data_IF_515360330158
#
_entry.id   IF_515360330158
#
_cell.length_a   1.000
_cell.length_b   1.000
_cell.length_c   1.000
_cell.angle_alpha   90.00
_cell.angle_beta   90.00
_cell.angle_gamma   90.00
#
_symmetry.space_group_name_H-M   'P 1'
#
loop_
_entity.id
_entity.type
_entity.pdbx_description
1 polymer ?
#
# COMPACT_ATOMS: atom_id res chain seq x y z
N UNK A 1 20.20 -15.30 2.43
CA UNK A 1 18.62 -13.90 2.52
C UNK A 1 18.81 -12.95 3.54
N UNK A 2 18.35 -11.92 4.34
CA UNK A 2 17.79 -11.04 5.22
C UNK A 2 16.48 -11.04 4.87
N UNK A 3 16.07 -10.75 5.95
CA UNK A 3 14.30 -10.60 5.88
C UNK A 3 13.96 -9.18 4.63
N UNK A 4 14.48 -8.04 5.65
CA UNK A 4 14.63 -7.10 4.31
C UNK A 4 14.45 -7.30 2.92
N UNK A 5 15.16 -8.55 1.99
CA UNK A 5 15.72 -8.66 0.88
C UNK A 5 14.00 -9.74 0.56
N UNK A 6 13.18 -9.71 1.25
CA UNK A 6 11.66 -10.20 0.88
C UNK A 6 10.83 -8.94 0.67
N UNK A 7 11.30 -7.86 1.08
CA UNK A 7 10.24 -6.47 0.74
C UNK A 7 10.76 -5.93 -0.48
N UNK A 8 10.13 -5.95 -1.67
CA UNK A 8 10.13 -5.77 -2.90
C UNK A 8 10.00 -4.18 -3.00
N UNK A 9 11.09 -3.21 -3.71
CA UNK A 9 10.95 -2.35 -3.99
C UNK A 9 11.35 -1.88 -5.17
N UNK A 10 10.21 -1.02 -5.87
CA UNK A 10 10.56 -1.01 -7.61
C UNK A 10 10.17 0.21 -8.07
N UNK A 11 11.07 0.91 -8.41
CA UNK A 11 11.28 2.74 -8.50
C UNK A 11 10.41 2.59 -10.34
N UNK A 12 10.07 3.49 -10.48
CA UNK A 12 9.24 4.36 -11.46
C UNK A 12 7.73 2.62 -12.39
N UNK A 13 7.52 2.25 -11.37
CA UNK A 13 6.64 1.41 -11.38
C UNK A 13 5.01 2.03 -12.19
N UNK A 14 5.12 2.96 -11.80
CA UNK A 14 4.44 4.10 -12.44
C UNK A 14 4.77 5.57 -12.83
N UNK A 15 4.55 5.96 -13.99
CA UNK A 15 4.87 7.49 -14.69
C UNK A 15 4.36 8.23 -13.35
N UNK A 16 5.14 9.74 -13.81
CA UNK A 16 4.54 10.50 -12.74
C UNK A 16 3.20 10.85 -12.94
N UNK A 17 2.45 11.20 -14.61
CA UNK A 17 1.13 11.46 -14.88
C UNK A 17 0.19 10.75 -14.06
N UNK A 18 0.50 9.31 -14.56
CA UNK A 18 -0.40 8.39 -13.89
C UNK A 18 -0.82 8.69 -12.05
N UNK A 19 0.31 8.83 -11.33
CA UNK A 19 0.49 9.41 -10.16
C UNK A 19 -0.22 10.49 -9.66
N UNK A 20 -0.20 12.01 -10.23
CA UNK A 20 -0.82 12.75 -10.60
C UNK A 20 -2.45 12.81 -10.96
N UNK A 21 -2.85 11.82 -11.62
CA UNK A 21 -4.54 11.34 -11.69
C UNK A 21 -4.84 11.11 -10.63
N UNK A 22 -4.01 9.72 -9.89
CA UNK A 22 -4.95 9.26 -8.66
C UNK A 22 -4.81 10.36 -7.53
N UNK A 23 -3.79 11.58 -7.50
CA UNK A 23 -4.12 12.58 -6.35
C UNK A 23 -5.29 13.11 -7.09
N UNK A 24 -5.10 13.61 -8.16
CA UNK A 24 -6.37 14.22 -8.51
C UNK A 24 -7.99 13.80 -8.04
N UNK A 25 -8.11 12.29 -8.57
CA UNK A 25 -9.25 11.93 -7.99
C UNK A 25 -9.39 11.84 -6.38
N UNK A 26 -8.65 11.76 -5.51
CA UNK A 26 -8.54 12.01 -3.84
C UNK A 26 -9.32 13.22 -3.89
N UNK A 27 -8.58 14.25 -4.29
CA UNK A 27 -8.87 15.89 -4.13
C UNK A 27 -9.83 16.33 -4.78
N UNK A 28 -10.46 15.71 -6.04
CA UNK A 28 -12.02 15.49 -6.57
C UNK A 28 -12.86 15.29 -5.36
N UNK A 29 -12.63 13.80 -5.26
CA UNK A 29 -13.37 12.80 -3.64
C UNK A 29 -13.31 14.04 -2.75
N UNK A 30 -12.47 14.73 -2.19
CA UNK A 30 -12.46 15.36 -0.66
C UNK A 30 -13.67 16.66 -1.35
N UNK A 31 -13.51 17.72 -2.94
CA UNK A 31 -14.39 18.49 -2.69
C UNK A 31 -15.80 18.27 -2.79
N UNK A 32 -15.84 16.90 -3.56
CA UNK A 32 -17.39 16.15 -3.27
C UNK A 32 -18.23 16.00 -2.09
N UNK A 33 -17.13 15.54 -0.84
CA UNK A 33 -17.83 14.96 0.11
C UNK A 33 -17.61 13.26 0.27
N UNK A 34 -16.96 12.80 -0.35
CA UNK A 34 -16.88 11.24 -1.45
C UNK A 34 -15.78 10.71 -0.86
N UNK A 35 -14.69 11.20 0.06
CA UNK A 35 -13.67 11.23 0.77
C UNK A 35 -14.04 11.04 2.03
N UNK A 36 -13.39 10.01 2.65
CA UNK A 36 -13.18 9.66 4.45
C UNK A 36 -11.98 9.78 5.41
N UNK A 37 -12.21 10.19 6.71
CA UNK A 37 -11.38 9.79 7.76
C UNK A 37 -10.88 8.22 7.65
N UNK A 38 -9.12 7.88 7.55
CA UNK A 38 -9.12 6.79 7.48
C UNK A 38 -8.70 6.18 9.01
N UNK A 39 -9.69 5.02 8.59
CA UNK A 39 -9.71 3.86 9.92
C UNK A 39 -8.23 2.92 9.64
N UNK A 40 -8.10 2.14 11.45
CA UNK A 40 -7.27 1.20 11.49
C UNK A 40 -8.00 -0.10 11.71
N UNK A 41 -7.39 -1.02 12.40
CA UNK A 41 -7.70 -2.52 12.71
C UNK A 41 -9.04 -2.71 13.12
N UNK A 42 -9.29 -2.24 14.26
CA UNK A 42 -11.04 -1.75 14.79
C UNK A 42 -11.67 -1.65 14.22
N UNK A 43 -11.54 -0.60 12.36
CA UNK A 43 -12.96 0.05 12.02
C UNK A 43 -13.11 0.78 12.52
N UNK A 44 -12.12 1.37 13.45
CA UNK A 44 -12.33 2.97 14.77
C UNK A 44 -11.70 3.83 13.57
N UNK A 45 -11.76 5.23 14.00
CA UNK A 45 -10.99 6.28 13.76
C UNK A 45 -10.04 6.55 15.15
N UNK A 46 -8.85 6.08 14.94
CA UNK A 46 -8.20 6.29 16.16
C UNK A 46 -7.07 7.56 16.29
N UNK A 47 -6.17 7.58 17.53
CA UNK A 47 -5.09 8.06 17.45
C UNK A 47 -3.91 7.55 16.40
N UNK A 48 -3.88 6.62 16.47
CA UNK A 48 -2.67 5.88 15.49
C UNK A 48 -2.33 5.87 14.06
N UNK A 49 -3.71 6.28 13.66
CA UNK A 49 -3.68 6.78 11.99
C UNK A 49 -4.58 8.27 11.53
N UNK A 50 -3.84 8.98 11.30
CA UNK A 50 -4.19 10.17 10.35
C UNK A 50 -4.32 10.80 9.23
N UNK A 51 -5.08 10.02 8.10
CA UNK A 51 -5.38 10.55 6.82
C UNK A 51 -6.74 10.51 6.31
N UNK A 52 -7.02 11.15 4.79
CA UNK A 52 -7.77 11.28 4.63
C UNK A 52 -8.11 10.27 3.30
N UNK A 53 -8.93 9.20 3.31
CA UNK A 53 -8.97 8.06 2.67
C UNK A 53 -10.23 8.51 1.42
N UNK A 54 -9.98 7.51 0.30
CA UNK A 54 -10.58 7.49 -0.95
C UNK A 54 -10.77 6.10 -1.62
N UNK A 55 -11.88 5.24 -1.67
CA UNK A 55 -11.37 4.20 -2.43
C UNK A 55 -12.25 4.11 -3.61
N UNK A 56 -11.28 4.21 -4.42
CA UNK A 56 -11.40 4.14 -6.48
C UNK A 56 -12.11 3.29 -6.51
N UNK A 57 -12.63 1.94 -6.46
CA UNK A 57 -13.10 0.40 -6.72
C UNK A 57 -14.71 0.72 -6.45
N UNK A 58 -15.30 1.78 -5.44
CA UNK A 58 -16.09 1.83 -5.35
C UNK A 58 -17.01 2.49 -6.27
N UNK A 59 -16.68 3.28 -7.11
CA UNK A 59 -16.93 3.65 -7.95
C UNK A 59 -16.85 3.24 -10.01
N UNK A 60 -17.99 3.01 -10.27
CA UNK A 60 -18.23 2.68 -11.71
C UNK A 60 -17.17 3.62 -12.68
N UNK A 61 -17.24 4.87 -12.47
CA UNK A 61 -16.90 6.07 -13.35
C UNK A 61 -15.25 6.05 -13.24
N UNK A 62 -14.65 5.09 -12.15
CA UNK A 62 -12.97 4.79 -11.93
C UNK A 62 -12.64 3.54 -12.25
N UNK A 63 -13.60 2.46 -13.01
CA UNK A 63 -13.06 1.56 -13.34
C UNK A 63 -12.05 1.15 -14.09
N UNK A 64 -11.80 2.08 -14.77
CA UNK A 64 -10.46 1.65 -16.15
C UNK A 64 -9.33 2.03 -15.51
N UNK A 65 -9.13 3.27 -14.50
CA UNK A 65 -7.91 3.32 -13.82
C UNK A 65 -7.89 2.38 -12.63
N UNK A 66 -8.74 1.67 -11.91
CA UNK A 66 -8.64 0.77 -11.39
C UNK A 66 -8.03 -0.68 -12.14
N UNK A 67 -8.89 -0.98 -13.25
CA UNK A 67 -8.54 -2.45 -13.71
C UNK A 67 -6.59 -1.81 -14.55
N UNK A 68 -6.31 -0.73 -14.18
CA UNK A 68 -5.22 -0.55 -14.93
C UNK A 68 -3.76 -0.54 -13.88
N UNK A 69 -4.57 -0.05 -12.87
CA UNK A 69 -3.60 -0.26 -11.46
C UNK A 69 -3.71 -1.65 -10.83
N UNK A 70 -4.44 -2.37 -10.79
CA UNK A 70 -4.90 -4.11 -10.58
C UNK A 70 -3.33 -4.65 -11.73
N UNK A 71 -3.89 -4.80 -12.81
CA UNK A 71 -3.26 -5.16 -13.61
C UNK A 71 -1.85 -4.80 -13.95
N UNK A 72 -1.31 -3.65 -13.29
CA UNK A 72 0.54 -3.60 -13.01
C UNK A 72 0.42 -3.78 -11.79
N UNK A 73 -0.31 -3.91 -10.55
CA UNK A 73 0.12 -4.76 -9.65
C UNK A 73 0.59 -6.11 -9.62
N UNK A 74 -0.25 -6.72 -9.93
CA UNK A 74 -0.42 -8.29 -10.59
C UNK A 74 1.26 -8.36 -11.50
N UNK A 75 1.51 -7.36 -12.70
CA UNK A 75 2.48 -7.79 -13.55
C UNK A 75 3.82 -7.65 -12.20
N UNK A 76 3.78 -7.03 -11.58
CA UNK A 76 4.80 -6.64 -10.51
C UNK A 76 5.03 -7.80 -9.78
N UNK A 77 3.60 -8.02 -9.00
CA UNK A 77 3.78 -9.20 -8.22
C UNK A 77 4.58 -10.69 -9.18
N UNK A 78 4.09 -10.83 -10.34
CA UNK A 78 4.48 -12.08 -10.95
C UNK A 78 5.54 -12.16 -11.58
N UNK A 79 6.10 -11.04 -12.21
CA UNK A 79 7.27 -11.19 -12.69
C UNK A 79 8.00 -10.34 -12.81
N UNK A 80 8.27 -9.68 -11.36
CA UNK A 80 9.46 -9.11 -10.49
C UNK A 80 9.61 -9.72 -9.22
N UNK A 81 8.41 -9.94 -8.35
CA UNK A 81 8.54 -9.82 -6.88
C UNK A 81 8.83 -11.26 -7.01
N UNK A 82 8.18 -12.31 -7.56
CA UNK A 82 7.91 -13.74 -6.88
C UNK A 82 8.75 -14.35 -7.78
N UNK A 83 9.41 -13.80 -9.28
CA UNK A 83 10.47 -14.47 -9.97
C UNK A 83 11.80 -14.37 -8.85
N UNK A 84 11.79 -13.52 -8.33
CA UNK A 84 13.33 -14.01 -6.61
C UNK A 84 12.36 -14.81 -6.09
N UNK A 85 11.38 -15.61 -5.60
CA UNK A 85 11.40 -16.82 -4.62
C UNK A 85 11.02 -17.95 -5.91
N UNK A 86 11.34 -18.87 -6.63
CA UNK A 86 10.69 -19.52 -7.49
C UNK A 86 9.91 -20.82 -6.93
N UNK A 87 10.22 -20.88 -5.53
CA UNK A 87 9.85 -22.00 -5.24
C UNK A 87 8.08 -21.49 -4.25
N UNK A 88 8.15 -20.01 -4.12
CA UNK A 88 7.01 -19.58 -3.77
C UNK A 88 6.11 -19.28 -4.76
N UNK A 89 6.55 -18.79 -6.11
CA UNK A 89 5.81 -18.58 -7.12
C UNK A 89 5.10 -19.86 -7.91
N UNK A 90 5.44 -21.10 -7.64
CA UNK A 90 5.17 -22.14 -8.32
C UNK A 90 3.61 -22.74 -7.16
N UNK A 91 4.06 -22.45 -5.95
CA UNK A 91 2.73 -22.37 -4.77
C UNK A 91 1.90 -21.32 -4.87
N UNK A 92 2.30 -20.29 -5.14
CA UNK A 92 0.94 -19.27 -5.25
C UNK A 92 0.81 -18.80 -6.82
N UNK A 93 1.13 -19.00 -8.10
CA UNK A 93 0.94 -18.57 -9.50
C UNK A 93 -0.26 -19.71 -9.42
N UNK A 94 0.08 -20.99 -8.91
CA UNK A 94 -1.13 -21.68 -9.36
C UNK A 94 -2.79 -21.48 -8.65
N UNK A 95 -1.95 -20.89 -7.47
CA UNK A 95 -3.90 -20.65 -6.88
C UNK A 95 -4.07 -19.24 -7.36
N UNK A 96 -3.38 -17.96 -7.76
CA UNK A 96 -3.34 -16.74 -8.02
C UNK A 96 -4.62 -16.63 -9.30
N UNK A 97 -3.82 -17.43 -10.06
CA UNK A 97 -4.26 -17.59 -11.61
C UNK A 97 -5.66 -18.65 -11.80
N UNK A 98 -5.94 -18.81 -10.68
CA UNK A 98 -7.70 -19.86 -10.69
C UNK A 98 -8.51 -19.18 -9.54
N UNK A 99 -8.75 -17.18 -10.16
CA UNK A 99 -9.50 -16.64 -9.62
C UNK A 99 -9.88 -16.85 -8.19
N UNK A 100 -8.60 -17.08 -7.20
CA UNK A 100 -8.82 -17.50 -5.41
C UNK A 100 -8.62 -16.23 -4.51
N UNK A 101 -8.04 -14.96 -5.61
CA UNK A 101 -7.56 -13.79 -4.75
C UNK A 101 -8.10 -13.10 -5.44
N UNK A 102 -8.49 -11.82 -4.64
CA UNK A 102 -8.92 -10.31 -5.38
C UNK A 102 -8.16 -9.00 -4.47
N UNK A 103 -8.38 -8.12 -4.96
CA UNK A 103 -8.55 -6.88 -4.31
C UNK A 103 -9.51 -6.31 -3.55
N UNK A 104 -9.97 -6.25 -2.64
CA UNK A 104 -11.21 -5.85 -1.94
C UNK A 104 -11.28 -4.91 -2.15
N UNK A 105 -9.87 -3.74 -1.75
CA UNK A 105 -10.24 -2.03 -2.51
C UNK A 105 -9.27 -1.63 -3.05
N UNK A 106 -8.59 -0.28 -3.67
CA UNK A 106 -8.02 0.47 -4.00
C UNK A 106 -8.13 2.02 -3.37
N UNK A 107 -7.26 1.93 -2.23
CA UNK A 107 -7.17 3.49 -1.28
C UNK A 107 -6.45 4.28 -1.78
N UNK A 108 -6.82 5.30 -2.20
CA UNK A 108 -5.81 6.51 -2.32
C UNK A 108 -5.94 7.28 -0.44
N UNK A 109 -5.10 7.57 0.03
CA UNK A 109 -4.83 8.02 1.09
C UNK A 109 -3.61 9.53 1.23
N UNK A 110 -4.28 10.31 1.79
CA UNK A 110 -3.52 11.42 2.34
C UNK A 110 -3.32 11.27 3.19
N UNK A 111 -2.03 12.23 3.58
CA UNK A 111 -1.36 12.53 4.55
C UNK A 111 -1.11 13.92 4.73
N UNK A 112 -1.59 14.70 5.47
CA UNK A 112 -1.62 16.21 5.64
C UNK A 112 0.34 15.98 6.62
N UNK A 113 0.82 17.29 5.55
CA UNK A 113 1.93 18.15 6.25
C UNK A 113 2.10 17.98 7.69
N UNK A 114 2.72 17.51 8.71
CA UNK A 114 3.32 18.00 10.17
C UNK A 114 2.05 17.86 10.88
N UNK A 115 1.23 16.67 10.30
CA UNK A 115 -0.27 16.00 10.95
C UNK A 115 -0.69 14.81 10.74
N UNK A 116 -0.27 14.40 9.40
CA UNK A 116 -0.88 13.21 9.03
C UNK A 116 0.18 12.02 9.14
N UNK A 117 -0.25 10.45 9.99
CA UNK A 117 0.44 9.69 9.87
C UNK A 117 0.01 8.21 10.12
N UNK A 118 0.33 7.33 10.05
CA UNK A 118 -0.16 5.89 10.17
C UNK A 118 0.86 5.10 11.44
N UNK A 119 1.22 5.84 12.59
CA UNK A 119 2.65 5.84 13.84
C UNK A 119 2.67 4.54 14.49
N UNK A 120 1.56 3.44 14.43
CA UNK A 120 1.59 2.38 14.95
C UNK A 120 2.07 1.41 14.37
N UNK A 121 3.40 1.15 15.06
CA UNK A 121 3.98 -0.30 14.48
C UNK A 121 2.93 -1.23 13.99
N UNK A 122 2.55 -2.28 13.11
CA UNK A 122 1.58 -2.58 12.71
C UNK A 122 1.82 -4.09 11.82
N UNK A 123 0.93 -5.14 11.66
CA UNK A 123 1.21 -6.02 10.50
C UNK A 123 -0.25 -5.93 9.75
N UNK A 124 -0.55 -6.35 8.66
CA UNK A 124 -1.68 -6.65 7.92
C UNK A 124 -2.61 -7.50 8.28
N UNK A 125 -1.99 -8.73 8.83
CA UNK A 125 -3.00 -9.61 9.51
C UNK A 125 -2.70 -9.60 11.02
N UNK A 126 -3.96 -8.98 11.24
CA UNK A 126 -4.08 -8.67 12.77
C UNK A 126 -5.13 -9.52 13.24
N UNK A 127 -6.30 -9.79 12.63
CA UNK A 127 -7.43 -10.78 13.17
C UNK A 127 -7.36 -11.60 12.56
N UNK A 128 -9.05 -12.59 12.63
CA UNK A 128 -9.43 -13.55 11.84
C UNK A 128 -10.10 -12.68 10.42
N UNK A 129 -10.36 -11.03 10.49
CA UNK A 129 -10.90 -10.52 9.47
C UNK A 129 -10.13 -10.22 8.38
N UNK A 130 -8.62 -9.88 8.91
CA UNK A 130 -7.62 -9.49 7.86
C UNK A 130 -6.80 -11.06 7.95
N UNK A 131 -6.94 -11.99 8.02
CA UNK A 131 -5.85 -13.24 7.91
C UNK A 131 -6.11 -13.78 6.46
N UNK A 132 -6.65 -13.01 5.65
CA UNK A 132 -7.07 -13.79 4.26
C UNK A 132 -5.79 -13.08 3.28
N UNK A 133 -5.37 -11.76 4.18
CA UNK A 133 -4.49 -10.79 3.20
C UNK A 133 -2.88 -11.40 3.23
N UNK A 134 -2.46 -11.48 1.72
CA UNK A 134 -1.66 -12.17 1.14
C UNK A 134 -0.44 -11.26 1.62
N UNK A 135 0.01 -10.16 0.79
CA UNK A 135 0.71 -8.82 -0.12
C UNK A 135 0.16 -7.54 0.01
N UNK A 136 0.81 -6.96 0.19
CA UNK A 136 0.80 -5.04 0.51
C UNK A 136 1.33 -4.55 -0.53
N UNK A 137 0.69 -3.68 -1.39
CA UNK A 137 1.03 -3.03 -2.07
C UNK A 137 0.76 -1.53 -2.00
N UNK A 138 2.10 -0.83 -1.70
CA UNK A 138 1.98 0.63 -1.56
C UNK A 138 2.67 1.58 -2.36
N UNK A 139 1.93 2.26 -3.58
CA UNK A 139 2.76 2.51 -4.09
C UNK A 139 2.65 4.46 -3.89
N UNK A 140 3.56 5.21 -3.92
CA UNK A 140 4.00 6.85 -3.86
C UNK A 140 3.48 7.17 -5.12
N UNK A 141 3.05 8.31 -4.50
CA UNK A 141 2.29 9.32 -5.45
C UNK A 141 2.82 10.54 -5.89
N UNK A 142 3.59 10.90 -4.89
CA UNK A 142 4.65 11.92 -4.94
C UNK A 142 5.87 11.69 -4.34
N UNK A 143 6.72 13.04 -4.31
CA UNK A 143 7.79 13.07 -3.31
C UNK A 143 7.26 13.42 -2.02
N UNK A 144 8.05 13.02 -1.07
CA UNK A 144 8.52 13.74 0.05
C UNK A 144 9.30 13.75 0.52
N UNK A 145 10.26 15.19 0.78
CA UNK A 145 11.50 15.43 0.74
C UNK A 145 12.03 15.08 2.33
N UNK A 146 11.70 15.02 3.09
CA UNK A 146 11.44 15.65 5.11
C UNK A 146 10.37 14.87 5.23
N UNK A 147 10.57 13.40 6.01
CA UNK A 147 9.64 12.76 6.68
C UNK A 147 8.64 11.85 5.37
N UNK A 148 8.11 11.22 6.07
CA UNK A 148 6.59 10.76 5.30
C UNK A 148 7.31 9.04 4.73
N UNK A 149 8.39 8.69 5.68
CA UNK A 149 8.77 7.53 4.80
C UNK A 149 7.81 5.94 5.44
N UNK A 150 8.15 4.99 4.75
CA UNK A 150 7.72 4.08 5.22
C UNK A 150 8.63 3.23 5.87
N UNK A 151 8.44 2.66 7.52
CA UNK A 151 9.71 2.19 8.36
C UNK A 151 9.10 0.43 7.80
N UNK A 152 10.04 -0.31 8.75
CA UNK A 152 10.34 -1.29 8.66
C UNK A 152 10.88 -2.27 9.44
N UNK A 153 10.47 -2.82 10.83
CA UNK A 153 10.86 -3.05 12.32
C UNK A 153 11.27 -4.62 12.07
N UNK A 154 12.24 -5.15 11.84
CA UNK A 154 12.52 -6.63 11.93
C UNK A 154 13.41 -7.25 12.87
N UNK A 155 13.74 -6.61 14.20
CA UNK A 155 14.17 -6.72 15.45
C UNK A 155 14.31 -5.45 15.97
N UNK A 156 14.17 -5.59 17.54
CA UNK A 156 14.25 -4.18 18.36
C UNK A 156 15.82 -3.93 18.41
N UNK A 157 15.63 -2.34 17.96
CA UNK A 157 16.99 -1.87 17.71
C UNK A 157 17.18 -1.60 16.49
N UNK A 158 18.15 -1.44 16.36
CA UNK A 158 19.05 -1.09 15.09
C UNK A 158 18.52 -1.48 13.58
N UNK A 159 18.00 -2.79 13.27
CA UNK A 159 17.45 -3.80 12.36
C UNK A 159 16.32 -2.90 12.19
N UNK A 160 16.63 -1.57 11.43
CA UNK A 160 15.29 -1.10 11.12
C UNK A 160 15.34 0.06 9.81
N UNK A 161 14.33 -0.88 8.70
CA UNK A 161 14.49 0.03 7.14
C UNK A 161 13.60 0.85 7.00
N UNK A 162 13.91 1.97 6.15
CA UNK A 162 12.81 2.95 5.41
C UNK A 162 12.85 3.09 4.41
N UNK A 163 12.11 3.36 3.63
CA UNK A 163 11.74 3.58 2.39
C UNK A 163 11.19 5.09 2.11
N UNK A 164 11.75 5.72 1.54
CA UNK A 164 11.59 7.27 1.29
C UNK A 164 10.45 7.54 0.29
N UNK A 165 9.48 8.27 0.25
CA UNK A 165 8.65 8.53 -1.01
C UNK A 165 9.17 9.29 -1.74
N UNK A 166 9.21 8.35 -3.03
CA UNK A 166 9.36 8.82 -4.38
C UNK A 166 8.03 8.65 -5.37
N UNK A 167 7.89 9.75 -6.16
CA UNK A 167 6.81 9.58 -7.29
C UNK A 167 6.50 8.06 -7.90
N UNK A 168 5.67 7.06 -8.48
CA UNK A 168 5.83 5.81 -8.70
C UNK A 168 6.46 4.99 -8.23
N UNK A 169 6.91 4.84 -7.02
CA UNK A 169 7.88 4.19 -6.49
C UNK A 169 6.63 2.96 -5.70
N UNK A 170 6.56 1.34 -6.09
CA UNK A 170 5.70 0.71 -5.89
C UNK A 170 6.44 0.03 -4.86
N UNK A 171 6.20 -0.70 -3.32
CA UNK A 171 6.44 -1.40 -2.55
C UNK A 171 5.23 -2.69 -2.47
N UNK A 172 6.19 -4.02 -2.20
CA UNK A 172 5.51 -5.10 -2.58
C UNK A 172 5.82 -5.75 -1.28
N UNK A 173 5.44 -6.08 -0.06
CA UNK A 173 5.51 -7.04 0.81
C UNK A 173 4.51 -7.94 1.21
N UNK A 174 4.78 -9.14 2.39
CA UNK A 174 4.03 -10.13 2.76
C UNK A 174 3.54 -9.21 3.94
N UNK A 175 2.08 -9.78 3.60
CA UNK A 175 1.04 -8.99 4.98
C UNK A 175 1.35 -9.40 6.55
N UNK A 176 1.78 -10.48 6.47
CA UNK A 176 2.36 -11.58 7.81
C UNK A 176 3.24 -10.91 8.36
N UNK A 177 3.13 -11.33 10.27
CA UNK A 177 4.51 -11.09 10.40
C UNK A 177 5.85 -11.91 9.55
N UNK A 178 7.04 -11.79 10.02
CA UNK A 178 7.92 -10.34 10.38
C UNK A 178 7.58 -9.29 10.00
N UNK A 179 6.63 -8.74 8.81
CA UNK A 179 6.56 -7.32 7.91
C UNK A 179 6.04 -6.30 9.13
N UNK A 180 6.70 -6.11 10.44
CA UNK A 180 6.06 -5.08 11.05
C UNK A 180 6.38 -3.92 10.61
N UNK A 181 5.42 -2.94 10.11
CA UNK A 181 5.66 -1.00 9.60
C UNK A 181 5.07 -0.36 9.91
N UNK A 182 5.31 0.52 9.58
CA UNK A 182 4.26 1.71 9.81
C UNK A 182 5.24 3.21 8.91
N UNK A 183 4.20 3.91 8.96
CA UNK A 183 3.87 5.51 8.32
C UNK A 183 4.17 6.15 9.09
N UNK A 184 5.08 7.45 8.52
CA UNK A 184 6.35 8.38 9.57
C UNK A 184 5.38 9.60 8.56
N UNK A 185 5.32 10.65 9.74
CA UNK A 185 4.76 11.99 9.49
C UNK A 185 5.37 12.32 8.70
N UNK A 186 5.00 12.72 7.39
CA UNK A 186 5.26 13.55 6.25
C UNK A 186 5.13 15.04 6.89
N UNK A 187 7.16 15.71 6.92
CA UNK A 187 7.20 17.05 7.15
C UNK A 187 7.57 17.73 5.61
N UNK A 188 7.70 17.77 4.72
CA UNK A 188 8.07 18.79 3.83
C UNK A 188 7.05 19.06 2.63
N UNK A 189 5.68 18.32 2.54
CA UNK A 189 4.86 17.94 1.59
C UNK A 189 3.80 17.39 2.14
N UNK A 190 2.80 17.45 1.64
CA UNK A 190 1.84 16.54 2.00
C UNK A 190 2.03 15.47 1.32
N UNK A 191 1.61 13.93 1.93
CA UNK A 191 2.04 12.48 1.07
C UNK A 191 0.69 11.81 0.47
N UNK A 192 0.75 11.71 -0.73
CA UNK A 192 -0.04 10.53 -1.41
C UNK A 192 0.50 9.11 -1.59
N UNK A 193 -0.19 7.82 -0.96
CA UNK A 193 -0.39 6.94 -1.07
C UNK A 193 -1.30 6.13 -2.29
N UNK A 194 -0.97 5.14 -2.76
CA UNK A 194 -2.61 4.17 -3.06
C UNK A 194 -1.67 2.80 -2.28
N UNK A 195 -2.45 2.43 -1.70
CA UNK A 195 -2.33 0.75 -1.44
C UNK A 195 -3.71 0.15 -1.27
N UNK A 196 -3.36 -0.96 -1.52
CA UNK A 196 -4.08 -2.50 -1.50
C UNK A 196 -3.87 -3.70 -1.00
N UNK A 197 -4.70 -4.64 -0.77
CA UNK A 197 -3.74 -6.30 -0.29
C UNK A 197 -4.79 -7.29 -1.50
N UNK A 198 -3.88 -8.04 -1.72
CA UNK A 198 -4.29 -9.02 -2.72
C UNK A 198 -4.54 -10.17 -1.55
N UNK A 199 -5.91 -10.60 -1.37
CA UNK A 199 -6.29 -11.16 -0.48
C UNK A 199 -6.77 -12.40 -1.23
N UNK A 200 -7.18 -13.86 0.04
CA UNK A 200 -7.45 -14.79 -0.54
C UNK A 200 -9.21 -14.59 -0.80
N UNK A 201 -9.40 -15.26 -1.59
CA UNK A 201 -11.14 -15.63 -1.85
C UNK A 201 -11.70 -17.01 -1.56
N UNK A 202 -12.82 -16.98 -0.92
CA UNK A 202 -13.35 -18.08 -0.35
C UNK A 202 -14.36 -18.70 -1.40
#
# INVERSE_FOLDING_TARGET
MKIKDVIGIYPNAFKEAECKSLIYKLEEAVKNGESYQGMSGDGGVNTYKKSTDYNILEHDKHKLMSDIVMNRFNHYLSNEYLENFPHIDEFYHHRLVNDKSSYPLLQIQKYDKGSGHYNAWHVEQEDLGTSNRLFVFILYLNDVEEGGETGFLFKEGDDFFKVKPKAGTLIIHPASWPFIHKGYMPLSSDKYILTTWLCWTS
#
